data_IF_195441841008
#
_entry.id   IF_195441841008
#
_cell.length_a   1.000
_cell.length_b   1.000
_cell.length_c   1.000
_cell.angle_alpha   90.00
_cell.angle_beta   90.00
_cell.angle_gamma   90.00
#
_symmetry.space_group_name_H-M   'P 1'
#
loop_
_entity.id
_entity.type
_entity.pdbx_description
1 polymer ?
#
# COMPACT_ATOMS: atom_id res chain seq x y z
N UNK A 1 -33.39 14.04 -21.82
CA UNK A 1 -32.20 13.56 -21.61
C UNK A 1 -31.80 12.44 -20.22
N UNK A 2 -31.18 11.68 -20.54
CA UNK A 2 -30.80 10.78 -19.41
C UNK A 2 -30.07 11.59 -18.25
N UNK A 3 -30.34 11.71 -16.81
CA UNK A 3 -29.41 12.24 -15.97
C UNK A 3 -28.15 11.32 -16.12
N UNK A 4 -26.58 12.82 -15.84
CA UNK A 4 -25.45 12.49 -16.29
C UNK A 4 -24.96 12.48 -14.83
N UNK A 5 -24.07 11.65 -14.58
CA UNK A 5 -22.96 11.96 -13.00
C UNK A 5 -21.54 12.67 -13.41
N UNK A 6 -21.54 13.24 -12.91
CA UNK A 6 -19.96 13.83 -13.18
C UNK A 6 -18.85 13.00 -12.63
N UNK A 7 -17.94 12.37 -12.42
CA UNK A 7 -17.11 11.20 -12.35
C UNK A 7 -15.26 11.43 -12.87
N UNK A 8 -14.46 10.56 -13.04
CA UNK A 8 -13.32 10.63 -13.30
C UNK A 8 -12.71 9.48 -14.18
N UNK A 9 -11.81 9.51 -14.78
CA UNK A 9 -10.61 8.94 -15.29
C UNK A 9 -10.08 8.46 -13.90
N UNK A 10 -9.01 7.62 -14.81
CA UNK A 10 -8.06 6.89 -13.85
C UNK A 10 -6.55 7.79 -13.57
N UNK A 11 -6.93 9.19 -14.51
CA UNK A 11 -5.87 10.16 -14.65
C UNK A 11 -6.34 11.50 -14.46
N UNK A 12 -7.45 11.01 -13.46
CA UNK A 12 -8.22 12.28 -12.68
C UNK A 12 -8.80 13.17 -13.62
N UNK A 13 -9.13 13.19 -15.43
CA UNK A 13 -9.97 13.71 -16.26
C UNK A 13 -11.18 13.65 -15.35
N UNK A 14 -11.65 15.21 -15.50
CA UNK A 14 -13.62 15.24 -15.16
C UNK A 14 -14.20 14.17 -16.81
N UNK A 15 -15.45 13.52 -16.11
CA UNK A 15 -16.05 13.08 -17.33
C UNK A 15 -17.51 13.03 -17.08
N UNK A 16 -18.77 13.08 -17.95
CA UNK A 16 -20.16 12.50 -17.42
C UNK A 16 -20.67 11.46 -18.11
N UNK A 17 -20.90 10.21 -17.16
CA UNK A 17 -21.43 9.36 -17.28
C UNK A 17 -23.06 9.05 -17.43
N UNK A 18 -24.35 8.44 -18.11
CA UNK A 18 -25.29 8.34 -17.46
C UNK A 18 -25.04 6.65 -16.60
N UNK A 19 -26.35 6.34 -15.94
CA UNK A 19 -26.10 5.04 -15.35
C UNK A 19 -26.09 3.93 -16.01
N UNK A 20 -26.21 3.91 -17.11
CA UNK A 20 -26.27 2.19 -17.95
C UNK A 20 -24.74 2.85 -18.37
N UNK A 21 -23.86 3.56 -18.56
CA UNK A 21 -22.64 3.36 -18.82
C UNK A 21 -21.70 3.20 -17.47
N UNK A 22 -22.44 3.41 -16.28
CA UNK A 22 -21.90 3.04 -15.06
C UNK A 22 -21.62 1.76 -15.07
N UNK A 23 -22.80 1.15 -15.02
CA UNK A 23 -23.11 -0.36 -15.01
C UNK A 23 -22.11 -1.48 -15.67
N UNK A 24 -22.30 -0.65 -17.20
CA UNK A 24 -21.42 -1.80 -18.23
C UNK A 24 -19.65 -1.15 -17.57
N UNK A 25 -19.23 -0.41 -17.22
CA UNK A 25 -18.12 0.32 -16.83
C UNK A 25 -17.76 -0.98 -15.31
N UNK A 26 -18.51 -1.26 -14.40
CA UNK A 26 -18.55 -1.53 -13.14
C UNK A 26 -18.58 -2.83 -13.47
N UNK A 27 -19.30 -3.84 -14.29
CA UNK A 27 -19.46 -4.98 -14.58
C UNK A 27 -17.85 -5.24 -15.33
N UNK A 28 -17.63 -4.72 -16.54
CA UNK A 28 -15.78 -5.09 -17.32
C UNK A 28 -15.03 -4.88 -16.27
N UNK A 29 -15.27 -3.80 -15.27
CA UNK A 29 -14.09 -3.75 -14.03
C UNK A 29 -14.14 -5.23 -13.19
N UNK A 30 -15.23 -5.32 -12.24
CA UNK A 30 -15.13 -6.72 -12.46
C UNK A 30 -15.37 -7.74 -12.89
N UNK A 31 -15.42 -7.90 -13.97
CA UNK A 31 -14.78 -9.08 -14.42
C UNK A 31 -12.93 -9.56 -14.55
N UNK A 32 -12.76 -8.28 -15.23
CA UNK A 32 -11.53 -8.22 -15.36
C UNK A 32 -10.81 -9.13 -14.05
N UNK A 33 -11.15 -8.20 -12.90
CA UNK A 33 -10.15 -8.70 -11.33
C UNK A 33 -10.68 -10.37 -11.68
N UNK A 34 -12.26 -10.46 -12.03
CA UNK A 34 -12.27 -11.92 -11.43
C UNK A 34 -11.83 -12.82 -12.54
N UNK A 35 -11.32 -12.14 -13.66
CA UNK A 35 -10.57 -13.59 -14.49
C UNK A 35 -8.85 -13.30 -14.18
N UNK A 36 -8.68 -12.31 -14.40
CA UNK A 36 -6.50 -11.84 -13.68
C UNK A 36 -6.84 -12.88 -12.10
N UNK A 37 -7.53 -12.68 -11.29
CA UNK A 37 -7.45 -13.46 -10.02
C UNK A 37 -8.10 -14.46 -9.91
N UNK A 38 -8.52 -15.78 -10.94
CA UNK A 38 -9.21 -16.47 -10.90
C UNK A 38 -10.43 -16.39 -9.50
N UNK A 39 -11.23 -15.25 -8.84
CA UNK A 39 -12.10 -15.09 -7.88
C UNK A 39 -13.44 -15.17 -8.99
N UNK A 40 -14.43 -14.98 -7.64
CA UNK A 40 -15.80 -14.42 -7.91
C UNK A 40 -15.70 -12.98 -8.25
N UNK A 41 -16.57 -12.92 -9.21
CA UNK A 41 -16.98 -11.32 -9.73
C UNK A 41 -18.00 -10.54 -8.33
N UNK A 42 -18.26 -9.31 -8.40
CA UNK A 42 -19.10 -8.83 -7.95
C UNK A 42 -20.66 -8.97 -8.25
N UNK A 43 -21.41 -9.42 -7.11
CA UNK A 43 -22.70 -9.84 -7.34
C UNK A 43 -23.23 -8.82 -7.90
N UNK A 44 -25.17 -9.39 -8.39
CA UNK A 44 -25.73 -7.85 -9.00
C UNK A 44 -26.08 -6.79 -7.96
N UNK A 45 -26.18 -7.27 -6.26
CA UNK A 45 -26.36 -6.40 -5.96
C UNK A 45 -25.14 -5.14 -5.17
N UNK A 46 -24.10 -5.64 -4.81
CA UNK A 46 -22.58 -5.54 -4.88
C UNK A 46 -22.52 -4.47 -5.82
N UNK A 47 -22.42 -4.96 -7.41
CA UNK A 47 -22.63 -3.86 -8.28
C UNK A 47 -23.50 -2.95 -8.43
N UNK A 48 -25.30 -2.98 -8.09
CA UNK A 48 -26.11 -2.00 -7.93
C UNK A 48 -25.62 -0.84 -6.62
N UNK A 49 -24.89 -1.43 -5.42
CA UNK A 49 -24.41 -0.50 -4.66
C UNK A 49 -23.45 0.09 -5.12
N UNK A 50 -22.05 -0.54 -5.37
CA UNK A 50 -21.53 0.58 -6.21
C UNK A 50 -21.62 1.59 -7.27
N UNK A 51 -22.74 1.51 -7.86
CA UNK A 51 -23.33 2.40 -8.65
C UNK A 51 -23.93 3.27 -7.62
N UNK A 52 -24.56 3.05 -6.77
CA UNK A 52 -25.28 4.24 -5.93
C UNK A 52 -24.36 5.15 -5.30
N UNK A 53 -23.18 4.71 -4.63
CA UNK A 53 -21.86 5.24 -4.07
C UNK A 53 -21.70 6.30 -5.50
N UNK A 54 -21.25 5.73 -6.49
CA UNK A 54 -20.77 6.72 -7.49
C UNK A 54 -21.79 7.85 -7.94
N UNK A 55 -22.89 7.39 -7.91
CA UNK A 55 -24.12 8.14 -8.47
C UNK A 55 -24.44 8.67 -7.32
N UNK A 56 -23.46 8.77 -5.73
CA UNK A 56 -24.39 9.74 -4.78
C UNK A 56 -24.21 11.23 -4.56
N UNK A 57 -25.20 11.56 -4.66
CA UNK A 57 -25.17 13.35 -4.65
C UNK A 57 -23.99 13.74 -3.35
N UNK A 58 -23.95 14.89 -3.87
CA UNK A 58 -22.19 15.78 -2.73
C UNK A 58 -20.81 15.58 -3.60
N UNK A 59 -19.96 16.46 -3.00
CA UNK A 59 -18.60 16.35 -4.01
C UNK A 59 -17.88 15.46 -2.81
N UNK A 60 -18.23 15.48 -1.28
CA UNK A 60 -18.19 13.99 -0.77
C UNK A 60 -18.90 13.28 -0.19
N UNK A 61 -18.24 11.99 0.27
CA UNK A 61 -19.35 11.59 0.80
C UNK A 61 -18.83 10.36 2.02
N UNK A 62 -19.40 9.58 2.46
CA UNK A 62 -18.68 8.91 3.88
C UNK A 62 -19.74 7.83 4.08
N UNK A 63 -19.08 6.84 4.89
CA UNK A 63 -20.08 6.15 5.78
C UNK A 63 -20.84 6.15 6.74
N UNK A 64 -21.94 5.32 6.33
CA UNK A 64 -22.75 5.99 7.96
C UNK A 64 -21.98 5.84 9.52
N UNK A 65 -23.03 6.95 10.56
CA UNK A 65 -22.42 6.78 11.79
C UNK A 65 -22.38 4.80 12.17
N UNK A 66 -21.26 4.19 12.88
CA UNK A 66 -21.35 3.48 13.82
C UNK A 66 -20.54 2.33 12.30
N UNK A 67 -20.14 2.64 11.01
CA UNK A 67 -19.33 2.07 10.21
C UNK A 67 -18.36 2.60 9.90
N UNK A 68 -17.93 3.56 10.92
CA UNK A 68 -16.52 3.73 11.15
C UNK A 68 -15.33 3.04 10.81
N UNK A 69 -14.26 3.10 10.45
CA UNK A 69 -12.86 2.21 10.59
C UNK A 69 -11.71 3.11 11.03
N UNK A 70 -10.72 2.11 11.40
CA UNK A 70 -9.30 3.47 11.67
C UNK A 70 -8.85 3.38 10.44
N UNK A 71 -7.85 5.27 10.64
CA UNK A 71 -7.47 5.68 9.48
C UNK A 71 -5.82 5.28 9.88
N UNK A 72 -5.24 4.04 8.81
CA UNK A 72 -4.36 4.46 9.05
C UNK A 72 -3.13 5.07 7.98
N UNK A 73 -1.90 5.65 8.64
CA UNK A 73 -1.14 6.90 7.75
C UNK A 73 0.04 6.38 7.31
N UNK A 74 0.32 5.85 5.88
CA UNK A 74 1.46 5.53 5.25
C UNK A 74 2.63 7.12 4.95
N UNK A 75 3.41 7.30 4.41
CA UNK A 75 4.59 8.29 4.58
C UNK A 75 4.68 9.11 5.29
N UNK A 76 4.10 8.92 6.66
CA UNK A 76 4.32 9.37 7.64
C UNK A 76 4.12 10.89 7.86
N UNK A 77 5.36 11.51 8.36
CA UNK A 77 5.15 12.88 8.65
C UNK A 77 5.88 13.97 7.21
N UNK A 78 5.83 13.17 6.35
CA UNK A 78 6.30 13.48 4.79
C UNK A 78 5.00 14.22 3.92
N UNK A 79 3.96 13.62 4.36
CA UNK A 79 2.69 14.36 3.56
C UNK A 79 2.56 15.36 3.72
N UNK A 80 2.90 16.31 4.49
CA UNK A 80 3.31 17.63 4.97
C UNK A 80 4.31 18.02 4.26
N UNK A 81 5.54 18.26 5.00
CA UNK A 81 6.89 18.43 4.35
C UNK A 81 7.13 17.91 2.93
N UNK A 82 6.90 17.19 2.54
CA UNK A 82 7.78 16.48 1.39
C UNK A 82 6.87 16.71 -0.15
N UNK A 83 7.83 17.17 -1.01
CA UNK A 83 7.49 17.62 -2.08
C UNK A 83 6.13 16.64 -3.07
N UNK A 84 5.86 16.59 -3.97
CA UNK A 84 4.53 16.14 -4.68
C UNK A 84 5.14 15.22 -5.60
N UNK A 85 6.42 14.24 -5.69
CA UNK A 85 7.26 13.59 -6.04
C UNK A 85 7.15 12.13 -4.69
N UNK A 86 7.20 12.55 -3.99
CA UNK A 86 7.08 11.59 -2.55
C UNK A 86 5.92 11.64 -2.30
N UNK A 87 4.14 12.55 -3.05
CA UNK A 87 3.09 12.27 -2.50
C UNK A 87 2.69 13.15 -1.38
N UNK A 88 3.71 14.11 -1.11
CA UNK A 88 3.69 15.52 -0.48
C UNK A 88 3.21 16.70 -0.61
N UNK A 89 3.05 17.61 -0.08
CA UNK A 89 2.12 18.88 -0.38
C UNK A 89 3.01 20.18 -0.62
N UNK A 90 4.46 20.18 0.23
CA UNK A 90 4.99 21.19 0.10
C UNK A 90 5.06 22.45 0.57
N UNK A 91 4.61 21.62 1.80
CA UNK A 91 4.40 22.75 3.26
C UNK A 91 4.82 22.52 4.29
N UNK A 92 6.43 23.68 4.39
CA UNK A 92 7.80 23.61 5.35
C UNK A 92 7.03 22.97 6.77
N UNK A 93 7.62 22.01 6.98
CA UNK A 93 7.06 21.43 8.61
C UNK A 93 7.82 20.66 9.50
N UNK A 94 7.82 20.92 10.58
CA UNK A 94 9.19 20.08 11.59
C UNK A 94 8.40 18.75 11.22
N UNK A 95 8.81 17.17 11.52
CA UNK A 95 8.29 15.92 11.40
C UNK A 95 7.45 15.48 12.63
N UNK A 96 8.22 15.93 13.93
CA UNK A 96 6.52 16.29 14.82
C UNK A 96 5.19 17.19 14.47
N UNK A 97 5.68 18.33 14.18
CA UNK A 97 4.61 18.90 13.43
C UNK A 97 3.48 17.82 12.50
N UNK A 98 4.86 17.40 12.08
CA UNK A 98 3.31 16.27 10.85
C UNK A 98 3.08 15.40 11.43
N UNK A 99 3.33 14.60 12.65
CA UNK A 99 3.08 13.85 13.56
C UNK A 99 1.46 14.20 14.14
N UNK A 100 2.07 15.06 14.83
CA UNK A 100 0.58 16.14 15.72
C UNK A 100 -0.74 16.61 14.75
N UNK A 101 -0.16 17.19 13.29
CA UNK A 101 -0.95 17.18 12.76
C UNK A 101 -2.16 16.39 11.46
N UNK A 102 -1.64 14.86 11.72
CA UNK A 102 -2.55 14.14 11.53
C UNK A 102 -3.41 13.83 12.39
N UNK A 103 -2.41 13.38 13.97
CA UNK A 103 -3.00 12.65 15.09
C UNK A 103 -4.18 13.77 15.10
N UNK A 104 -4.02 15.12 15.18
CA UNK A 104 -4.76 16.64 16.10
C UNK A 104 -6.06 17.03 15.01
N UNK A 105 -5.22 17.11 13.76
CA UNK A 105 -6.12 18.28 12.58
C UNK A 105 -6.92 17.20 11.96
N UNK A 106 -6.41 16.24 11.49
CA UNK A 106 -6.91 14.81 10.91
C UNK A 106 -7.63 13.89 11.61
N UNK A 107 -7.86 13.70 12.85
CA UNK A 107 -8.18 12.27 12.82
C UNK A 107 -7.67 11.42 12.97
N UNK A 108 -6.33 10.98 12.53
CA UNK A 108 -5.69 9.57 12.15
C UNK A 108 -5.41 8.94 13.27
N UNK A 109 -5.91 7.65 13.02
CA UNK A 109 -6.17 6.55 14.01
C UNK A 109 -4.65 5.60 14.45
N UNK A 110 -3.67 5.79 13.41
CA UNK A 110 -2.27 5.47 13.62
C UNK A 110 -1.27 6.37 12.72
N UNK A 111 -0.22 6.32 12.98
CA UNK A 111 0.52 7.44 12.36
C UNK A 111 1.98 6.86 12.36
N UNK A 112 2.89 6.84 11.53
CA UNK A 112 4.29 6.67 11.57
C UNK A 112 5.27 7.73 11.61
N UNK A 113 6.27 7.55 11.89
CA UNK A 113 7.58 8.59 11.31
C UNK A 113 8.74 7.71 10.35
N UNK A 114 8.91 8.43 9.44
CA UNK A 114 9.70 8.06 8.12
C UNK A 114 11.19 9.22 7.76
N UNK A 115 11.97 8.71 7.30
CA UNK A 115 13.11 9.50 6.52
C UNK A 115 12.61 9.96 5.11
N UNK A 116 13.10 10.91 5.10
CA UNK A 116 12.27 11.64 3.80
C UNK A 116 12.42 10.50 2.23
N UNK A 117 13.78 9.97 2.65
CA UNK A 117 13.44 9.03 1.40
C UNK A 117 12.53 7.84 1.19
N UNK A 118 12.41 7.52 2.47
CA UNK A 118 10.69 6.90 3.14
C UNK A 118 11.52 5.27 2.79
N UNK A 119 12.78 4.66 2.31
CA UNK A 119 13.13 3.46 2.63
C UNK A 119 14.15 3.02 3.69
N UNK A 120 14.19 1.93 3.98
CA UNK A 120 15.38 1.58 5.26
C UNK A 120 16.59 1.61 4.46
N UNK A 121 17.36 1.35 3.25
CA UNK A 121 18.46 0.93 3.01
C UNK A 121 18.99 2.81 3.75
N UNK A 122 18.45 3.99 3.07
CA UNK A 122 19.26 5.38 3.50
C UNK A 122 19.18 5.68 5.12
N UNK A 123 18.04 4.74 5.86
CA UNK A 123 18.19 4.98 7.39
C UNK A 123 19.76 4.78 7.74
N UNK A 124 20.08 3.56 7.21
CA UNK A 124 21.53 2.66 8.35
C UNK A 124 22.55 3.94 8.67
N UNK A 125 22.93 4.95 7.71
CA UNK A 125 24.00 6.14 7.96
C UNK A 125 23.17 6.74 9.09
N UNK A 126 22.16 7.24 9.13
CA UNK A 126 21.24 8.56 10.05
C UNK A 126 20.40 7.92 10.97
N UNK A 127 20.78 6.78 11.89
CA UNK A 127 19.95 6.11 11.94
C UNK A 127 19.42 6.52 13.30
N UNK A 128 20.55 7.13 14.45
CA UNK A 128 20.75 7.83 15.39
C UNK A 128 19.78 9.25 15.76
N UNK A 129 19.62 9.31 14.11
CA UNK A 129 18.74 10.72 14.45
C UNK A 129 17.31 10.30 14.25
N UNK A 130 17.07 9.13 13.45
CA UNK A 130 15.92 8.77 13.36
C UNK A 130 14.96 8.27 15.21
N UNK A 131 16.05 7.48 15.72
CA UNK A 131 15.80 7.26 17.04
C UNK A 131 15.55 8.27 17.97
N UNK A 132 16.34 9.45 17.88
CA UNK A 132 16.07 11.07 18.47
C UNK A 132 14.80 11.46 18.42
N UNK A 133 14.43 10.99 16.92
CA UNK A 133 13.11 11.54 16.28
C UNK A 133 12.01 11.06 16.79
N UNK A 134 12.31 9.68 16.48
CA UNK A 134 11.51 8.54 17.14
C UNK A 134 11.26 8.76 18.84
N UNK A 135 11.91 9.31 19.26
CA UNK A 135 11.69 9.13 20.74
C UNK A 135 10.96 10.51 21.03
N UNK A 136 11.30 11.45 19.97
CA UNK A 136 10.49 12.96 20.84
C UNK A 136 9.40 12.60 20.31
N UNK A 137 8.78 12.45 19.11
CA UNK A 137 7.43 11.95 18.81
C UNK A 137 6.96 11.56 19.62
N UNK A 138 7.36 10.20 20.28
CA UNK A 138 6.36 9.32 21.27
C UNK A 138 6.39 10.06 22.57
N UNK A 139 7.11 10.93 22.88
CA UNK A 139 6.61 11.82 24.12
C UNK A 139 5.94 12.72 23.60
N UNK A 140 4.93 12.74 22.73
CA UNK A 140 4.21 14.06 22.34
C UNK A 140 3.33 13.82 21.86
N UNK A 141 2.75 12.34 21.24
CA UNK A 141 2.02 11.70 20.67
C UNK A 141 1.25 10.80 21.54
N UNK A 142 -0.27 10.52 21.44
CA UNK A 142 -1.34 9.29 21.70
C UNK A 142 -1.17 8.47 21.21
N UNK A 143 -1.63 8.50 20.11
CA UNK A 143 -1.88 7.06 18.64
C UNK A 143 -0.66 6.57 18.62
N UNK A 144 -1.04 4.95 17.79
CA UNK A 144 0.50 4.45 17.96
C UNK A 144 1.34 4.72 16.78
N UNK A 145 2.59 4.82 17.36
CA UNK A 145 3.66 5.74 15.81
C UNK A 145 4.60 4.29 15.78
N UNK A 146 4.05 3.95 14.50
CA UNK A 146 5.26 3.24 13.71
C UNK A 146 6.50 3.83 13.01
N UNK A 147 7.72 2.86 12.84
CA UNK A 147 8.32 3.03 11.64
C UNK A 147 8.11 3.30 10.60
N UNK A 148 7.69 3.62 9.40
CA UNK A 148 7.26 3.62 7.85
C UNK A 148 8.51 3.72 7.03
N UNK A 149 8.59 2.53 6.43
CA UNK A 149 9.37 2.78 4.94
C UNK A 149 9.48 1.23 4.34
N UNK A 150 10.04 1.87 2.27
CA UNK A 150 9.74 1.03 1.95
C UNK A 150 10.90 -0.14 1.78
N UNK A 151 11.01 -1.07 1.84
CA UNK A 151 11.91 -2.27 1.45
C UNK A 151 12.41 -1.78 0.45
N UNK A 152 12.07 -1.32 -0.57
CA UNK A 152 12.96 -0.81 -1.95
C UNK A 152 14.12 -1.33 -2.54
N UNK A 153 13.82 -2.47 -2.75
CA UNK A 153 15.31 -2.99 -2.99
C UNK A 153 16.43 -2.59 -4.23
N UNK A 154 15.44 -2.06 -4.69
CA UNK A 154 16.15 -1.40 -6.44
C UNK A 154 17.40 -0.43 -5.56
N UNK A 155 17.24 0.37 -4.40
CA UNK A 155 18.36 0.78 -3.67
C UNK A 155 19.37 -0.24 -3.71
N UNK A 156 19.80 -1.38 -3.41
CA UNK A 156 20.48 -2.62 -3.75
C UNK A 156 21.30 -2.49 -4.97
N UNK A 157 21.21 -2.06 -5.65
CA UNK A 157 21.01 -2.01 -7.57
C UNK A 157 22.27 -1.04 -7.68
N UNK A 158 23.38 -1.47 -8.61
CA UNK A 158 23.72 0.23 -9.10
C UNK A 158 23.46 1.02 -9.48
N UNK A 159 23.66 2.15 -10.03
CA UNK A 159 24.71 2.76 -9.02
C UNK A 159 24.53 2.87 -7.75
N UNK A 160 23.80 2.93 -6.85
CA UNK A 160 23.44 3.56 -5.57
C UNK A 160 23.72 2.24 -4.53
N UNK A 161 23.59 0.96 -5.05
CA UNK A 161 23.91 -0.40 -4.22
C UNK A 161 24.82 -1.13 -5.09
N UNK A 162 25.34 -1.80 -3.93
CA UNK A 162 26.61 -2.99 -4.17
C UNK A 162 26.27 -4.17 -5.13
N UNK A 163 25.23 -4.27 -5.74
CA UNK A 163 25.17 -5.35 -6.74
C UNK A 163 24.43 -5.18 -7.63
N UNK A 164 24.98 -5.95 -8.88
CA UNK A 164 24.59 -4.96 -10.58
C UNK A 164 23.20 -5.34 -10.84
N UNK A 165 22.63 -4.35 -11.78
CA UNK A 165 21.05 -4.03 -11.70
C UNK A 165 20.90 -5.32 -12.75
N UNK A 166 19.84 -6.37 -11.89
CA UNK A 166 19.26 -7.36 -12.79
C UNK A 166 18.55 -6.74 -13.85
N UNK A 167 17.83 -5.90 -14.19
CA UNK A 167 17.06 -5.44 -15.45
C UNK A 167 18.30 -5.39 -16.94
N UNK A 168 19.62 -4.80 -16.42
CA UNK A 168 20.91 -4.40 -17.42
C UNK A 168 21.31 -5.96 -17.91
N UNK A 169 21.30 -7.00 -16.45
CA UNK A 169 22.11 -8.02 -16.96
C UNK A 169 21.28 -8.93 -17.50
N UNK A 170 19.95 -8.98 -17.43
CA UNK A 170 18.70 -9.56 -18.44
C UNK A 170 19.12 -9.33 -19.44
N UNK A 171 18.94 -7.99 -20.08
CA UNK A 171 19.19 -7.18 -21.33
C UNK A 171 20.37 -8.06 -22.20
N UNK A 172 21.61 -8.13 -21.26
CA UNK A 172 22.63 -9.03 -21.30
C UNK A 172 22.51 -10.50 -21.48
N UNK A 173 21.52 -10.85 -21.01
CA UNK A 173 21.45 -12.43 -21.58
C UNK A 173 22.15 -13.34 -20.56
N UNK A 174 22.60 -12.74 -19.24
CA UNK A 174 23.20 -13.58 -17.88
C UNK A 174 22.05 -13.77 -17.05
N UNK A 175 21.47 -14.44 -17.12
CA UNK A 175 20.18 -14.67 -16.51
C UNK A 175 20.60 -15.05 -14.94
N UNK A 176 21.40 -16.10 -15.06
CA UNK A 176 21.94 -16.38 -13.34
C UNK A 176 22.50 -15.53 -12.84
N UNK A 177 23.57 -14.62 -13.42
CA UNK A 177 24.17 -13.61 -12.76
C UNK A 177 22.58 -12.65 -12.29
N UNK A 178 21.82 -12.30 -13.10
CA UNK A 178 20.58 -11.48 -12.46
C UNK A 178 20.09 -11.97 -11.01
N UNK A 179 19.62 -13.33 -11.16
CA UNK A 179 19.15 -13.88 -10.14
C UNK A 179 19.72 -14.03 -8.95
N UNK A 180 21.48 -14.26 -8.76
CA UNK A 180 22.30 -14.32 -7.66
C UNK A 180 22.17 -12.41 -7.61
N UNK A 181 22.53 -11.48 -8.17
CA UNK A 181 22.11 -10.27 -7.92
C UNK A 181 20.91 -9.81 -6.94
N UNK A 182 19.93 -10.67 -7.13
CA UNK A 182 18.32 -10.09 -6.65
C UNK A 182 18.57 -11.17 -5.29
N UNK A 183 18.68 -12.33 -5.07
CA UNK A 183 19.22 -13.30 -4.05
C UNK A 183 19.78 -12.14 -3.03
N UNK A 184 21.27 -11.89 -3.45
CA UNK A 184 21.83 -10.96 -2.65
C UNK A 184 21.30 -9.70 -1.87
N UNK A 185 20.83 -8.61 -2.90
CA UNK A 185 19.91 -8.42 -2.85
C UNK A 185 18.59 -8.34 -1.50
N UNK A 186 17.71 -8.91 -2.18
CA UNK A 186 16.68 -9.61 -0.77
C UNK A 186 17.75 -10.32 0.76
N UNK A 187 18.61 -10.41 0.60
CA UNK A 187 19.29 -10.67 2.25
C UNK A 187 19.73 -9.61 2.30
N UNK A 188 20.46 -8.63 1.59
CA UNK A 188 21.00 -7.67 2.34
C UNK A 188 20.07 -6.33 2.74
N UNK A 189 18.59 -6.26 1.90
CA UNK A 189 17.64 -5.52 2.21
C UNK A 189 16.87 -6.27 3.97
N UNK A 190 16.78 -7.39 3.44
CA UNK A 190 16.43 -8.62 5.08
C UNK A 190 17.31 -7.81 5.99
N UNK A 191 18.67 -7.98 6.46
CA UNK A 191 19.27 -7.88 7.22
C UNK A 191 19.30 -5.97 7.60
N UNK A 192 19.21 -5.71 6.81
CA UNK A 192 19.21 -3.82 7.09
C UNK A 192 18.08 -3.77 7.71
N UNK A 193 16.90 -3.98 7.36
CA UNK A 193 15.80 -3.51 7.68
C UNK A 193 15.11 -4.27 9.17
N UNK A 194 16.17 -5.44 9.70
CA UNK A 194 16.51 -5.75 10.97
C UNK A 194 17.06 -5.29 11.76
N UNK A 195 18.17 -4.64 11.43
CA UNK A 195 19.02 -4.25 11.77
C UNK A 195 18.45 -2.69 12.16
N UNK A 196 17.77 -1.88 11.34
CA UNK A 196 17.37 -0.90 11.95
C UNK A 196 15.80 -0.86 12.68
N UNK A 197 15.17 -1.68 12.69
CA UNK A 197 14.09 -1.82 13.63
C UNK A 197 14.19 -2.29 14.49
N UNK A 198 16.01 -2.81 14.83
CA UNK A 198 15.94 -3.15 16.31
C UNK A 198 16.69 -1.94 17.32
N UNK A 199 16.70 -1.35 16.60
CA UNK A 199 17.15 0.28 16.93
C UNK A 199 16.29 1.32 16.99
N UNK A 200 15.18 1.01 16.17
CA UNK A 200 14.23 2.07 16.53
C UNK A 200 12.93 1.82 17.74
N UNK A 201 12.80 0.25 17.72
CA UNK A 201 12.27 -0.43 18.71
C UNK A 201 12.56 -0.41 19.79
N UNK A 202 13.70 -0.31 19.91
CA UNK A 202 14.50 0.09 21.44
C UNK A 202 14.57 1.59 21.75
N UNK A 203 14.20 2.49 20.90
CA UNK A 203 13.83 3.51 20.79
C UNK A 203 12.24 4.15 20.84
N UNK A 204 11.60 3.35 21.17
CA UNK A 204 10.25 3.28 21.35
C UNK A 204 9.16 3.31 20.10
N UNK A 205 9.65 2.87 19.55
CA UNK A 205 8.48 2.71 18.17
C UNK A 205 7.46 1.85 18.69
N UNK A 206 6.51 2.26 18.19
CA UNK A 206 5.21 1.06 18.76
C UNK A 206 5.02 -0.36 17.49
N UNK A 207 6.03 -0.30 16.46
CA UNK A 207 5.91 -0.97 15.25
C UNK A 207 6.49 -0.70 14.11
N UNK A 208 5.98 -1.49 13.14
CA UNK A 208 6.94 -0.81 11.74
C UNK A 208 5.87 -1.22 10.67
N UNK A 209 6.03 -0.73 9.98
CA UNK A 209 5.05 -0.46 8.41
C UNK A 209 6.12 -0.61 7.31
N UNK A 210 5.83 -2.02 6.67
CA UNK A 210 6.70 -2.13 5.44
C UNK A 210 5.75 -1.89 4.82
N UNK A 211 6.13 -0.49 3.99
CA UNK A 211 5.42 0.14 2.80
C UNK A 211 5.57 -0.16 1.29
N UNK A 212 4.51 -0.17 0.33
CA UNK A 212 4.84 -0.75 -0.89
C UNK A 212 6.33 -1.83 -1.19
N UNK A 213 5.45 -2.66 -0.63
CA UNK A 213 6.44 -4.01 -0.61
C UNK A 213 6.13 -5.05 -1.73
N UNK A 214 7.29 -5.38 -2.29
CA UNK A 214 7.10 -5.97 -3.42
C UNK A 214 7.53 -4.74 -4.77
N UNK A 215 7.32 -3.81 -4.79
CA UNK A 215 7.72 -2.85 -5.94
C UNK A 215 8.59 -3.42 -6.36
N UNK A 216 9.65 -3.91 -5.99
CA UNK A 216 10.99 -4.12 -6.90
C UNK A 216 10.77 -5.58 -7.91
N UNK A 217 9.58 -6.60 -7.30
CA UNK A 217 9.38 -7.75 -7.96
C UNK A 217 9.15 -8.92 -6.51
N UNK A 218 9.56 -10.10 -6.68
CA UNK A 218 9.40 -11.27 -6.08
C UNK A 218 10.52 -11.44 -4.98
N UNK A 219 11.67 -10.78 -5.29
CA UNK A 219 13.07 -10.46 -4.91
C UNK A 219 12.70 -9.45 -3.55
N UNK A 220 11.89 -8.67 -3.57
CA UNK A 220 11.77 -7.62 -2.58
C UNK A 220 10.58 -8.41 -1.67
N UNK A 221 9.31 -8.69 -1.95
CA UNK A 221 8.68 -9.72 -1.26
C UNK A 221 9.74 -10.94 -0.46
N UNK A 222 10.14 -11.65 -1.24
CA UNK A 222 11.09 -12.71 -0.24
C UNK A 222 11.91 -12.09 0.95
N UNK A 223 12.67 -10.70 0.57
CA UNK A 223 13.40 -10.40 1.59
C UNK A 223 12.25 -9.38 3.02
N UNK A 224 11.30 -8.92 2.16
CA UNK A 224 10.32 -8.87 3.51
C UNK A 224 9.66 -9.72 4.16
N UNK A 225 9.09 -10.76 3.39
CA UNK A 225 8.50 -11.66 4.25
C UNK A 225 9.74 -12.68 5.13
N UNK A 226 10.88 -12.34 5.34
CA UNK A 226 12.16 -12.99 6.20
C UNK A 226 12.12 -12.08 6.87
N UNK A 227 12.27 -10.61 6.62
CA UNK A 227 12.63 -9.66 7.78
C UNK A 227 11.56 -10.09 8.43
N UNK A 228 9.81 -9.49 8.63
CA UNK A 228 8.86 -9.66 9.27
C UNK A 228 8.95 -10.85 9.87
N UNK A 229 9.92 -12.29 9.48
CA UNK A 229 9.67 -13.15 10.49
C UNK A 229 10.54 -13.10 11.30
N UNK A 230 12.02 -12.80 11.17
CA UNK A 230 12.83 -12.72 11.95
C UNK A 230 12.47 -11.44 12.43
N UNK A 231 11.98 -10.35 12.61
CA UNK A 231 11.21 -9.28 13.81
C UNK A 231 10.28 -9.51 14.43
N UNK A 232 9.09 -10.86 14.16
CA UNK A 232 8.40 -11.22 14.82
C UNK A 232 8.93 -12.30 15.98
N UNK A 233 9.89 -12.99 15.39
CA UNK A 233 11.14 -14.13 16.23
C UNK A 233 11.20 -13.21 17.10
N UNK A 234 12.04 -11.89 17.16
CA UNK A 234 12.81 -11.32 17.97
C UNK A 234 11.94 -10.52 18.95
N UNK A 235 10.97 -9.79 18.55
CA UNK A 235 9.96 -8.86 19.08
C UNK A 235 8.49 -9.61 19.06
N UNK A 236 7.95 -10.66 19.64
CA UNK A 236 6.87 -10.88 19.83
C UNK A 236 5.42 -10.03 20.15
N UNK A 237 6.32 -9.05 20.45
CA UNK A 237 5.16 -7.85 20.90
C UNK A 237 4.95 -6.55 20.15
N UNK A 238 6.04 -6.63 18.71
CA UNK A 238 6.02 -5.61 17.77
C UNK A 238 4.77 -5.70 16.90
N UNK A 239 4.17 -4.24 16.58
CA UNK A 239 3.34 -4.19 15.67
C UNK A 239 3.90 -4.28 14.43
N UNK A 240 3.57 -5.46 13.27
CA UNK A 240 4.00 -5.02 11.69
C UNK A 240 3.14 -4.78 11.29
N UNK A 241 2.87 -3.69 10.17
CA UNK A 241 1.81 -3.68 8.92
C UNK A 241 2.70 -3.97 7.70
N UNK A 242 1.88 -4.74 7.00
CA UNK A 242 2.82 -4.81 5.78
C UNK A 242 1.67 -4.75 4.35
N UNK A 243 2.37 -3.22 3.77
CA UNK A 243 1.20 -2.69 2.66
C UNK A 243 2.01 -2.89 1.31
N UNK A 244 1.55 -3.39 0.10
CA UNK A 244 1.75 -3.74 -1.41
C UNK A 244 1.86 -2.86 -2.18
N UNK A 245 2.52 -3.30 -2.75
CA UNK A 245 3.29 -1.81 -4.28
C UNK A 245 2.37 -2.43 -5.07
N UNK A 246 1.64 -3.39 -5.44
CA UNK A 246 0.65 -3.43 -6.85
C UNK A 246 -0.17 -4.65 -6.10
N UNK A 247 -1.37 -5.18 -7.36
CA UNK A 247 -1.94 -5.96 -6.94
C UNK A 247 -1.31 -7.86 -7.17
N UNK A 248 -0.52 -7.37 -8.06
CA UNK A 248 0.40 -8.67 -8.52
C UNK A 248 2.06 -8.51 -8.33
N UNK A 249 2.28 -9.67 -7.74
CA UNK A 249 3.64 -9.45 -7.68
C UNK A 249 4.50 -9.86 -8.97
N UNK A 250 5.49 -8.68 -9.08
CA UNK A 250 6.10 -9.05 -10.43
C UNK A 250 7.03 -10.42 -9.87
N UNK A 251 6.99 -10.92 -11.48
CA UNK A 251 7.99 -12.07 -11.41
C UNK A 251 9.31 -11.20 -12.09
N UNK A 252 10.37 -10.83 -11.54
CA UNK A 252 11.59 -10.77 -11.87
C UNK A 252 12.45 -11.49 -11.69
N UNK A 253 12.41 -12.47 -10.67
CA UNK A 253 13.01 -13.30 -10.20
C UNK A 253 12.41 -14.47 -11.10
N UNK A 254 11.36 -14.65 -10.50
CA UNK A 254 10.16 -16.10 -11.27
C UNK A 254 10.18 -17.30 -10.44
N UNK A 255 11.34 -17.65 -9.30
CA UNK A 255 11.12 -18.80 -8.97
C UNK A 255 11.82 -18.63 -7.27
N UNK A 256 11.74 -17.51 -6.68
CA UNK A 256 11.79 -17.09 -5.20
C UNK A 256 10.38 -17.87 -4.43
N UNK A 257 10.52 -18.77 -3.34
CA UNK A 257 9.42 -19.37 -2.78
C UNK A 257 10.49 -19.14 -1.36
N UNK A 258 8.62 -18.58 -0.65
CA UNK A 258 8.69 -18.64 0.49
C UNK A 258 7.50 -19.67 1.19
N UNK A 259 7.93 -20.38 2.15
CA UNK A 259 7.23 -21.95 2.66
C UNK A 259 7.03 -22.52 1.47
N UNK A 260 7.64 -22.86 0.03
CA UNK A 260 7.41 -23.48 -0.87
C UNK A 260 6.39 -23.11 -1.84
N UNK A 261 5.48 -21.56 -1.63
CA UNK A 261 5.35 -20.85 -2.52
C UNK A 261 6.00 -19.78 -3.20
N UNK A 262 5.38 -19.93 -4.37
CA UNK A 262 6.43 -19.26 -5.69
C UNK A 262 5.53 -17.77 -5.27
N UNK A 263 7.03 -16.62 -5.26
CA UNK A 263 6.19 -15.37 -4.73
C UNK A 263 5.36 -14.77 -6.13
N UNK A 264 6.07 -14.92 -7.29
CA UNK A 264 6.07 -14.54 -8.33
C UNK A 264 4.53 -14.99 -8.90
N UNK A 265 3.66 -13.67 -9.32
CA UNK A 265 1.85 -14.16 -9.86
C UNK A 265 1.17 -14.12 -8.60
N UNK A 266 1.39 -13.70 -7.43
CA UNK A 266 0.69 -13.73 -6.32
C UNK A 266 -0.51 -12.47 -6.66
N UNK A 267 -1.46 -12.56 -6.30
CA UNK A 267 -2.89 -11.80 -6.40
C UNK A 267 -2.64 -11.50 -4.88
N UNK A 268 -3.81 -10.68 -4.41
CA UNK A 268 -3.80 -10.16 -2.72
C UNK A 268 -4.55 -10.88 -1.88
N UNK A 269 -5.53 -12.04 -2.74
CA UNK A 269 -5.90 -12.96 -1.91
C UNK A 269 -5.20 -14.55 -1.65
N UNK A 270 -3.86 -14.26 -2.56
CA UNK A 270 -2.83 -15.24 -2.25
C UNK A 270 -1.68 -14.59 -1.38
N UNK A 271 -1.04 -12.83 -1.44
CA UNK A 271 -0.71 -13.05 -0.73
C UNK A 271 -1.16 -12.78 0.78
N UNK A 272 -1.95 -12.46 1.22
CA UNK A 272 -2.76 -12.14 2.74
C UNK A 272 -1.97 -13.57 3.46
N UNK A 273 -2.15 -14.93 3.24
CA UNK A 273 -1.77 -15.88 4.24
C UNK A 273 -0.12 -16.33 4.36
N UNK A 274 0.47 -15.62 3.16
CA UNK A 274 2.33 -15.74 3.30
C UNK A 274 2.42 -14.58 4.26
N UNK A 275 1.47 -13.57 3.71
CA UNK A 275 1.98 -11.84 5.35
C UNK A 275 1.80 -12.29 6.82
N UNK A 276 0.64 -13.18 6.65
CA UNK A 276 0.04 -13.71 8.15
C UNK A 276 1.13 -14.62 8.34
N UNK A 277 1.62 -15.44 7.88
CA UNK A 277 2.46 -16.70 7.90
C UNK A 277 3.52 -16.01 8.58
N UNK A 278 4.14 -15.00 7.61
CA UNK A 278 5.32 -14.28 8.23
C UNK A 278 5.43 -13.62 9.88
N UNK A 279 4.38 -12.95 9.93
CA UNK A 279 4.21 -12.86 11.68
C UNK A 279 3.41 -11.51 11.40
N UNK A 280 3.32 -10.74 10.36
CA UNK A 280 2.46 -9.44 10.16
C UNK A 280 1.24 -9.56 11.07
N UNK A 281 0.72 -8.31 11.72
CA UNK A 281 -0.42 -7.76 12.22
C UNK A 281 -1.65 -7.31 11.52
N UNK A 282 -1.48 -6.71 10.16
CA UNK A 282 -2.16 -6.48 9.36
C UNK A 282 -1.42 -6.41 8.26
N UNK A 283 -2.61 -6.82 7.16
CA UNK A 283 -2.06 -6.63 5.69
C UNK A 283 -2.82 -5.62 5.10
N UNK A 284 -1.98 -4.86 4.31
CA UNK A 284 -2.29 -3.97 3.58
C UNK A 284 -2.14 -4.33 1.86
N UNK A 285 -3.56 -4.88 1.43
CA UNK A 285 -3.52 -5.23 0.00
C UNK A 285 -4.03 -3.96 -0.67
N UNK A 286 -3.04 -3.86 -1.96
CA UNK A 286 -3.39 -2.74 -2.99
C UNK A 286 -3.64 -3.25 -4.54
N UNK A 287 -4.71 -2.07 -5.36
CA UNK A 287 -4.91 -2.73 -6.66
C UNK A 287 -4.35 -1.06 -7.57
N UNK A 288 -3.81 -1.21 -8.31
CA UNK A 288 -3.28 -0.32 -9.10
C UNK A 288 -4.70 0.17 -10.38
N UNK A 289 -4.65 1.32 -10.08
CA UNK A 289 -5.23 2.39 -11.02
C UNK A 289 -5.09 2.42 -12.76
N UNK A 290 -5.61 2.04 -13.12
CA UNK A 290 -5.57 2.35 -14.74
C UNK A 290 -6.00 3.47 -15.69
N UNK A 291 -5.38 4.31 -15.62
CA UNK A 291 -4.91 5.59 -15.77
C UNK A 291 -6.09 5.65 -17.11
N UNK A 292 -5.88 5.53 -18.00
CA UNK A 292 -6.88 4.60 -19.57
C UNK A 292 -8.62 4.42 -19.18
N UNK A 293 -9.25 4.22 -17.97
CA UNK A 293 -10.00 3.36 -17.42
C UNK A 293 -11.40 4.45 -17.18
N UNK A 294 -12.42 4.34 -16.46
CA UNK A 294 -13.18 5.26 -16.05
C UNK A 294 -13.26 4.87 -14.33
N UNK A 295 -13.41 5.62 -13.24
CA UNK A 295 -13.40 5.86 -12.07
C UNK A 295 -14.58 4.68 -11.71
N UNK A 296 -15.49 4.15 -12.15
CA UNK A 296 -16.48 2.78 -12.07
C UNK A 296 -15.51 1.93 -12.46
N UNK A 297 -14.95 1.48 -13.76
CA UNK A 297 -14.39 0.55 -13.84
C UNK A 297 -13.47 0.56 -12.95
N UNK A 298 -12.13 0.99 -12.36
CA UNK A 298 -11.03 0.82 -11.28
C UNK A 298 -11.42 0.58 -10.31
N UNK A 299 -13.11 1.42 -9.16
CA UNK A 299 -12.84 0.86 -8.15
C UNK A 299 -13.69 -0.48 -8.26
N UNK A 300 -14.83 -0.70 -9.59
CA UNK A 300 -15.13 -2.34 -9.39
C UNK A 300 -14.03 -3.41 -9.10
N UNK A 301 -13.48 -2.90 -10.31
CA UNK A 301 -12.04 -3.88 -10.53
C UNK A 301 -11.29 -3.65 -9.19
N UNK A 302 -11.22 -2.83 -8.02
CA UNK A 302 -10.19 -2.44 -7.32
C UNK A 302 -11.19 -3.44 -5.48
N UNK A 303 -12.59 -2.98 -5.71
CA UNK A 303 -13.08 -3.87 -4.81
C UNK A 303 -13.60 -5.41 -5.12
N UNK A 304 -13.42 -5.69 -6.52
CA UNK A 304 -13.03 -7.01 -6.02
C UNK A 304 -12.39 -7.88 -6.25
N UNK A 305 -11.02 -7.32 -6.08
CA UNK A 305 -9.74 -7.93 -5.59
C UNK A 305 -9.81 -7.53 -4.11
N UNK A 306 -9.67 -6.75 -3.31
CA UNK A 306 -9.67 -6.64 -1.90
C UNK A 306 -10.98 -6.99 -1.61
N UNK A 307 -12.10 -7.88 -1.79
CA UNK A 307 -13.00 -8.31 -1.10
C UNK A 307 -12.72 -9.72 -0.81
N UNK A 308 -12.26 -10.05 -1.61
CA UNK A 308 -11.66 -11.61 -2.13
C UNK A 308 -10.32 -11.86 -1.09
N UNK A 309 -9.41 -10.89 -0.89
CA UNK A 309 -8.28 -10.69 -0.24
C UNK A 309 -8.71 -10.78 1.35
N UNK A 310 -9.75 -9.75 1.64
CA UNK A 310 -10.34 -9.67 2.87
C UNK A 310 -10.78 -10.98 3.40
N UNK A 311 -11.49 -11.57 2.67
CA UNK A 311 -12.25 -13.11 2.49
C UNK A 311 -11.48 -13.98 3.23
N UNK A 312 -10.36 -13.99 2.83
CA UNK A 312 -9.08 -15.16 2.85
C UNK A 312 -8.44 -14.97 3.98
N UNK A 313 -8.18 -13.84 4.55
CA UNK A 313 -7.02 -13.00 5.12
C UNK A 313 -7.31 -13.51 6.77
N UNK A 314 -6.10 -13.60 7.17
CA UNK A 314 -6.71 -13.98 8.78
C UNK A 314 -6.36 -12.52 9.70
N UNK A 315 -5.68 -11.71 8.76
CA UNK A 315 -5.34 -10.43 9.58
C UNK A 315 -6.26 -9.34 8.72
N UNK A 316 -6.39 -8.18 10.07
CA UNK A 316 -6.99 -6.82 9.16
C UNK A 316 -6.42 -6.44 8.35
N UNK A 317 -7.28 -6.36 6.81
CA UNK A 317 -7.25 -5.75 5.94
C UNK A 317 -6.94 -4.15 6.16
N UNK A 318 -5.95 -3.70 5.94
CA UNK A 318 -5.98 -2.27 5.79
C UNK A 318 -5.40 -1.72 4.46
N UNK A 319 -6.84 -1.58 3.36
CA UNK A 319 -6.29 -1.40 2.25
C UNK A 319 -5.40 -0.20 1.56
N UNK A 320 -4.62 -0.50 0.78
CA UNK A 320 -3.70 0.99 0.33
C UNK A 320 -4.33 1.90 -0.49
N UNK A 321 -4.73 3.12 -0.41
CA UNK A 321 -5.70 3.99 -0.57
C UNK A 321 -4.41 5.17 -0.95
N UNK A 322 -4.57 5.56 -1.75
CA UNK A 322 -4.12 6.77 -2.54
C UNK A 322 -3.78 7.10 -4.26
N UNK A 323 -3.05 8.27 -4.28
CA UNK A 323 -2.42 8.09 -5.21
C UNK A 323 -2.55 7.13 -6.55
N UNK A 324 -3.42 7.27 -7.24
CA UNK A 324 -3.12 6.03 -8.33
C UNK A 324 -3.33 4.26 -7.47
N UNK A 325 -4.25 4.51 -6.96
CA UNK A 325 -4.69 3.00 -6.08
C UNK A 325 -5.71 3.00 -5.42
N UNK A 326 -6.44 1.96 -5.37
CA UNK A 326 -8.04 1.68 -4.47
C UNK A 326 -8.82 2.02 -5.39
N UNK A 327 -8.77 2.27 -6.89
CA UNK A 327 -9.45 2.72 -7.65
C UNK A 327 -9.42 4.43 -7.70
N UNK A 328 -8.36 5.06 -6.55
CA UNK A 328 -8.26 6.53 -7.21
C UNK A 328 -7.43 6.89 -7.92
N UNK A 329 -7.77 7.95 -8.59
CA UNK A 329 -6.83 8.70 -9.73
C UNK A 329 -5.38 8.91 -9.72
N UNK A 330 -4.86 8.57 -10.19
CA UNK A 330 -3.12 8.71 -10.68
C UNK A 330 -2.91 10.50 -10.55
N UNK A 331 -3.02 11.09 -9.60
CA UNK A 331 -3.10 12.52 -9.37
C UNK A 331 -2.26 12.86 -8.31
N UNK A 332 -1.62 13.55 -8.65
CA UNK A 332 -0.34 14.26 -7.63
C UNK A 332 -1.68 14.90 -5.80
N UNK A 333 -2.59 15.36 -6.19
CA UNK A 333 -3.49 15.87 -5.24
C UNK A 333 -5.18 15.00 -6.27
N UNK A 334 -5.14 14.27 -5.19
CA UNK A 334 -6.60 13.06 -5.69
C UNK A 334 -8.11 13.64 -5.83
N UNK A 335 -8.53 14.09 -6.19
CA UNK A 335 -9.87 14.60 -6.05
C UNK A 335 -10.40 13.89 -4.87
N UNK A 336 -11.21 14.86 -4.52
CA UNK A 336 -11.81 14.54 -2.85
C UNK A 336 -12.70 13.76 -2.87
N UNK A 337 -13.54 13.86 -4.51
CA UNK A 337 -15.02 13.67 -4.55
C UNK A 337 -14.43 11.85 -5.12
N UNK A 338 -12.95 11.44 -6.22
CA UNK A 338 -13.12 10.27 -6.42
C UNK A 338 -12.25 9.35 -4.95
N UNK A 339 -11.57 10.17 -4.05
CA UNK A 339 -11.08 9.25 -2.56
C UNK A 339 -12.30 9.16 -1.89
N UNK A 340 -13.33 9.84 -1.75
CA UNK A 340 -14.57 9.49 -0.52
C UNK A 340 -15.34 8.55 -1.12
N UNK A 341 -15.50 8.42 -2.19
CA UNK A 341 -16.27 7.37 -2.88
C UNK A 341 -15.76 6.16 -2.98
N UNK A 342 -14.58 6.28 -3.34
CA UNK A 342 -13.95 5.06 -3.92
C UNK A 342 -13.40 3.92 -1.62
N UNK A 343 -13.05 5.10 -0.85
CA UNK A 343 -13.15 4.68 0.29
C UNK A 343 -14.50 4.22 1.01
N UNK A 344 -15.53 5.04 0.81
CA UNK A 344 -16.58 3.98 0.98
C UNK A 344 -17.10 3.01 0.52
N UNK A 345 -16.78 3.20 -0.79
CA UNK A 345 -17.09 1.17 -1.37
C UNK A 345 -16.05 0.12 -0.91
N UNK A 346 -14.56 0.60 -0.58
CA UNK A 346 -13.97 -0.26 0.11
C UNK A 346 -14.38 -0.33 1.73
N UNK A 347 -15.23 0.13 2.64
CA UNK A 347 -15.55 -0.14 3.45
C UNK A 347 -16.69 -1.12 3.62
N UNK A 348 -17.88 -0.25 2.71
CA UNK A 348 -19.74 -0.74 2.40
C UNK A 348 -19.70 -1.86 1.51
N UNK A 349 -18.63 -2.51 0.96
CA UNK A 349 -19.08 -3.45 -0.26
C UNK A 349 -17.23 -4.81 -0.12
N UNK A 350 -16.20 -4.04 -0.12
CA UNK A 350 -14.87 -4.62 0.28
C UNK A 350 -14.64 -5.42 1.64
N UNK A 351 -15.61 -4.95 2.93
CA UNK A 351 -15.59 -4.95 4.01
C UNK A 351 -14.08 -4.57 4.39
N UNK A 352 -13.62 -3.58 4.17
CA UNK A 352 -11.83 -3.95 4.92
C UNK A 352 -11.96 -3.18 5.96
N UNK A 353 -10.95 -3.77 7.14
CA UNK A 353 -10.84 -3.11 8.46
C UNK A 353 -10.45 -1.88 8.47
N UNK A 354 -9.57 -1.07 7.50
CA UNK A 354 -9.09 0.06 7.58
C UNK A 354 -8.29 0.77 6.53
N UNK A 355 -8.47 2.20 6.21
CA UNK A 355 -7.72 2.57 5.19
C UNK A 355 -6.53 3.60 5.28
#
# INVERSE_FOLDING_TARGET
MATEYALRMGDGKRVFLAREKIMEEIEAGTANAADLGEIPALSADEMNKLAEILMMPGKAVSVEHGMEIPVTHDIGTIRLDGDQGNSGVGIPSSRLVGCMMHERAFGADTMELGHIDYSFKPVKPVVANECQAMEVCQQNMIIPLFYGAMPNMGLYYTPDGPFENPGDLMKAFKIQEAWDSMEHAAEHLTRDTIWIMQKLFASGADGVNFDTTAAAGDGDFYGTLHAIEALRKEFPEMYIEAGMAGEMVLGMHGNLQYDGVTLAGLWPHQQAPLVAKAGANVFGPVVNTNTSKTSPWNLARAVTFIKEAVKVSSLPCHVDMGMGVGGIPMLETPPIDAVTRASKAMVEIAGVDGI
#
